data_IF_028371996520
#
_entry.id   IF_028371996520
#
_cell.length_a   1.000
_cell.length_b   1.000
_cell.length_c   1.000
_cell.angle_alpha   90.00
_cell.angle_beta   90.00
_cell.angle_gamma   90.00
#
_symmetry.space_group_name_H-M   'P 1'
#
loop_
_entity.id
_entity.type
_entity.pdbx_description
1 polymer ?
#
# COMPACT_ATOMS: atom_id res chain seq x y z
N UNK A 1 28.98 -13.18 20.12
CA UNK A 1 28.96 -13.02 18.56
C UNK A 1 27.74 -11.85 18.09
N UNK A 2 27.61 -11.10 16.97
CA UNK A 2 27.17 -10.53 16.61
C UNK A 2 26.24 -11.51 15.67
N UNK A 3 25.08 -11.89 15.69
CA UNK A 3 24.27 -12.78 14.55
C UNK A 3 24.67 -12.18 13.49
N UNK A 4 25.11 -12.71 12.68
CA UNK A 4 25.22 -11.97 11.08
C UNK A 4 23.42 -11.20 10.56
N UNK A 5 23.73 -10.08 10.45
CA UNK A 5 21.82 -9.81 9.72
C UNK A 5 21.81 -10.16 8.73
N UNK A 6 20.14 -11.25 8.95
CA UNK A 6 19.52 -11.80 7.07
C UNK A 6 19.57 -10.62 6.19
N UNK A 7 19.77 -10.94 5.35
CA UNK A 7 19.68 -10.24 3.95
C UNK A 7 18.77 -10.82 2.82
N UNK A 8 17.78 -10.42 2.59
CA UNK A 8 16.96 -10.23 1.43
C UNK A 8 17.03 -8.81 0.23
N UNK A 9 16.41 -9.82 -1.11
CA UNK A 9 16.88 -9.00 -2.23
C UNK A 9 15.25 -9.26 -2.95
N UNK A 10 14.54 -7.83 -3.04
CA UNK A 10 13.20 -8.02 -3.49
C UNK A 10 13.25 -7.06 -4.92
N UNK A 11 13.06 -7.97 -6.20
CA UNK A 11 12.61 -7.42 -7.20
C UNK A 11 11.31 -6.84 -7.79
N UNK A 12 11.21 -6.02 -8.22
CA UNK A 12 9.83 -4.98 -7.42
C UNK A 12 9.85 -4.02 -6.94
N UNK A 13 9.27 -3.02 -6.59
CA UNK A 13 9.64 -1.71 -6.15
C UNK A 13 8.17 -1.25 -6.06
N UNK A 14 6.93 -2.06 -6.46
CA UNK A 14 5.40 -1.91 -6.16
C UNK A 14 5.06 -1.37 -5.28
N UNK A 15 3.61 -1.41 -4.87
CA UNK A 15 3.31 -1.93 -3.21
C UNK A 15 3.58 -3.04 -2.48
N UNK A 16 3.82 -4.03 -3.03
CA UNK A 16 3.62 -5.37 -2.57
C UNK A 16 5.18 -5.30 -2.03
N UNK A 17 5.97 -5.28 -2.91
CA UNK A 17 7.09 -5.26 -2.63
C UNK A 17 7.95 -4.29 -2.35
N UNK A 18 7.38 -3.04 -1.55
CA UNK A 18 7.44 -1.81 -0.72
C UNK A 18 7.26 -2.60 0.78
N UNK A 19 5.67 -3.10 0.74
CA UNK A 19 5.26 -3.84 2.10
C UNK A 19 6.09 -4.95 3.10
N UNK A 20 6.77 -5.65 1.58
CA UNK A 20 7.64 -6.60 2.16
C UNK A 20 8.92 -5.95 2.78
N UNK A 21 9.18 -5.49 1.85
CA UNK A 21 10.75 -4.52 2.38
C UNK A 21 10.31 -4.44 3.61
N UNK A 22 9.65 -3.53 4.05
CA UNK A 22 9.64 -2.73 5.08
C UNK A 22 9.12 -3.46 6.50
N UNK A 23 8.44 -4.40 6.35
CA UNK A 23 8.25 -5.09 6.77
C UNK A 23 9.55 -6.66 7.56
N UNK A 24 10.00 -6.73 6.41
CA UNK A 24 11.70 -7.31 6.57
C UNK A 24 12.48 -6.76 6.80
N UNK A 25 12.40 -4.95 7.34
CA UNK A 25 13.48 -4.10 7.53
C UNK A 25 12.72 -4.09 9.24
N UNK A 26 11.76 -4.09 9.70
CA UNK A 26 11.56 -4.30 10.97
C UNK A 26 11.63 -5.57 11.35
N UNK A 27 11.77 -6.90 10.89
CA UNK A 27 12.12 -8.24 11.66
C UNK A 27 13.62 -8.01 11.90
N UNK A 28 14.82 -6.87 11.61
CA UNK A 28 15.73 -6.88 11.34
C UNK A 28 16.66 -7.08 10.38
N UNK A 29 15.95 -7.25 9.15
CA UNK A 29 16.66 -7.78 7.77
C UNK A 29 17.56 -6.64 7.28
N UNK A 30 18.40 -6.85 6.35
CA UNK A 30 19.10 -5.65 5.32
C UNK A 30 18.11 -6.24 4.11
N UNK A 31 17.54 -5.43 3.49
CA UNK A 31 16.84 -5.38 2.95
C UNK A 31 17.36 -4.52 1.58
N UNK A 32 17.29 -4.68 0.07
CA UNK A 32 17.84 -3.69 -0.97
C UNK A 32 16.13 -4.24 -2.05
N UNK A 33 15.79 -3.72 -2.68
CA UNK A 33 14.69 -3.69 -3.91
C UNK A 33 15.57 -2.61 -4.98
N UNK A 34 14.79 -3.94 -5.75
CA UNK A 34 15.38 -3.70 -7.09
C UNK A 34 13.95 -3.38 -8.25
N UNK A 35 13.68 -2.09 -8.67
CA UNK A 35 12.93 -2.10 -9.65
C UNK A 35 13.39 -1.83 -10.83
N UNK A 36 12.66 -1.82 -12.10
CA UNK A 36 13.21 -1.56 -13.17
C UNK A 36 12.44 -0.24 -13.54
N UNK A 37 12.01 0.20 -13.54
CA UNK A 37 11.37 1.57 -13.86
C UNK A 37 11.61 2.72 -13.13
N UNK A 38 12.54 3.62 -13.61
CA UNK A 38 13.52 4.34 -12.81
C UNK A 38 12.60 5.63 -12.48
N UNK A 39 11.36 5.55 -13.01
CA UNK A 39 10.57 6.93 -12.48
C UNK A 39 9.88 6.68 -11.71
N UNK A 40 8.73 7.46 -11.16
CA UNK A 40 7.48 6.43 -9.74
C UNK A 40 6.47 6.12 -11.23
N UNK A 41 6.15 5.21 -10.02
CA UNK A 41 5.04 4.49 -10.97
C UNK A 41 3.67 4.76 -11.55
N UNK A 42 3.77 6.40 -11.03
CA UNK A 42 2.23 7.14 -10.46
C UNK A 42 1.14 7.78 -11.88
N UNK A 43 1.49 7.21 -12.78
CA UNK A 43 0.98 8.28 -14.18
C UNK A 43 -0.70 7.18 -14.36
N UNK A 44 -1.29 6.57 -13.41
CA UNK A 44 -2.58 5.99 -14.05
C UNK A 44 -3.48 5.82 -13.01
N UNK A 45 -3.24 6.54 -11.81
CA UNK A 45 -4.89 7.12 -11.28
C UNK A 45 -6.16 6.09 -10.69
N UNK A 46 -4.91 4.71 -10.31
CA UNK A 46 -6.42 3.91 -10.04
C UNK A 46 -6.87 3.57 -9.01
N UNK A 47 -8.26 3.99 -9.33
CA UNK A 47 -9.13 4.18 -7.56
C UNK A 47 -8.87 2.11 -6.93
N UNK A 48 -8.79 2.35 -5.72
CA UNK A 48 -8.62 1.03 -5.08
C UNK A 48 -9.24 1.27 -3.99
N UNK A 49 -9.70 0.22 -3.02
CA UNK A 49 -10.60 -0.22 -1.73
C UNK A 49 -9.31 -0.03 -0.72
N UNK A 50 -8.65 0.77 -0.10
CA UNK A 50 -7.81 0.47 1.27
C UNK A 50 -8.19 -0.37 1.94
N UNK A 51 -7.85 -1.59 1.69
CA UNK A 51 -8.88 -2.79 3.41
C UNK A 51 -8.50 -2.15 4.66
N UNK A 52 -9.18 -3.19 5.15
CA UNK A 52 -8.56 -2.72 6.78
C UNK A 52 -7.31 -3.02 6.73
N UNK A 53 -6.68 -4.61 6.48
CA UNK A 53 -5.54 -5.15 6.23
C UNK A 53 -4.58 -4.08 6.25
N UNK A 54 -4.62 -3.47 4.87
CA UNK A 54 -3.63 -2.53 4.69
C UNK A 54 -3.31 -1.50 5.47
N UNK A 55 -4.47 -0.49 6.02
CA UNK A 55 -4.49 0.58 7.25
C UNK A 55 -3.69 0.07 8.29
N UNK A 56 -4.19 -1.25 8.83
CA UNK A 56 -3.79 -2.03 9.90
C UNK A 56 -2.19 -2.12 9.94
N UNK A 57 -1.87 -2.62 8.52
CA UNK A 57 -0.11 -2.80 8.36
C UNK A 57 0.83 -1.61 7.83
N UNK A 58 0.50 -0.27 7.58
CA UNK A 58 0.79 1.07 7.46
C UNK A 58 1.43 1.54 8.97
N UNK A 59 -0.69 1.48 10.36
CA UNK A 59 -0.11 1.62 11.31
C UNK A 59 1.13 1.13 11.78
N UNK A 60 0.80 -0.73 11.71
CA UNK A 60 2.07 -1.26 12.33
C UNK A 60 3.60 -0.80 12.26
N UNK A 61 3.73 -0.02 10.98
CA UNK A 61 5.35 -0.14 10.51
C UNK A 61 5.51 1.72 10.36
N UNK A 62 4.26 2.23 11.21
CA UNK A 62 4.43 3.77 12.05
C UNK A 62 4.06 4.83 10.83
N UNK A 63 3.35 4.31 9.75
CA UNK A 63 3.26 5.54 8.58
C UNK A 63 1.68 5.94 8.84
N UNK A 64 1.31 6.73 8.51
CA UNK A 64 -0.15 7.36 8.92
C UNK A 64 -0.89 7.18 7.93
N UNK A 65 -2.01 6.57 8.33
CA UNK A 65 -3.27 6.37 7.31
C UNK A 65 -4.40 7.25 7.48
N UNK A 66 -4.36 8.45 8.36
CA UNK A 66 -5.61 9.00 8.26
C UNK A 66 -6.23 9.96 7.72
N UNK A 67 -5.50 10.49 6.38
CA UNK A 67 -5.65 10.88 5.38
C UNK A 67 -5.16 9.73 4.32
N UNK A 68 -5.58 8.44 4.25
CA UNK A 68 -5.38 7.77 3.32
C UNK A 68 -6.48 7.94 2.12
N UNK A 69 -7.45 8.44 2.33
CA UNK A 69 -8.22 8.42 1.28
C UNK A 69 -9.86 8.64 1.68
N UNK A 70 -10.95 9.04 0.80
CA UNK A 70 -12.82 9.34 1.40
C UNK A 70 -13.35 8.55 1.70
N UNK A 71 -13.97 8.18 2.63
CA UNK A 71 -14.64 7.09 3.31
C UNK A 71 -15.92 7.56 2.73
N UNK A 72 -16.37 6.25 2.69
CA UNK A 72 -17.58 5.91 2.43
C UNK A 72 -18.50 4.80 3.24
N UNK A 73 -19.79 4.58 3.36
CA UNK A 73 -20.61 4.23 4.37
C UNK A 73 -21.50 3.09 3.65
N UNK A 74 -21.75 3.09 2.61
CA UNK A 74 -23.05 2.39 1.92
C UNK A 74 -22.51 2.15 0.55
N UNK A 75 -22.21 0.55 0.37
CA UNK A 75 -22.66 0.60 -0.93
C UNK A 75 -24.40 0.13 -1.92
N UNK A 76 -24.40 0.78 -3.22
CA UNK A 76 -25.49 0.82 -3.56
C UNK A 76 -25.35 0.08 -4.75
N UNK A 77 -26.22 -0.69 -4.99
CA UNK A 77 -26.17 -1.75 -6.49
C UNK A 77 -27.52 -0.90 -7.25
N UNK A 78 -27.65 -0.67 -8.57
CA UNK A 78 -28.50 -0.61 -9.65
C UNK A 78 -28.55 -1.51 -10.12
N UNK A 79 -29.70 -1.55 -10.86
CA UNK A 79 -30.00 -2.41 -11.79
C UNK A 79 -29.76 -1.87 -13.70
N UNK A 80 -30.66 -2.45 -14.51
CA UNK A 80 -29.97 -2.23 -15.93
C UNK A 80 -30.66 -0.62 -16.37
N UNK A 81 -31.89 -0.58 -15.61
CA UNK A 81 -32.34 0.73 -15.60
C UNK A 81 -31.94 1.57 -14.65
N UNK A 82 -31.21 1.98 -14.06
CA UNK A 82 -30.35 2.47 -12.95
C UNK A 82 -31.30 3.26 -11.58
N UNK A 83 -31.73 1.81 -11.44
CA UNK A 83 -32.59 2.15 -10.04
C UNK A 83 -32.58 1.13 -9.21
N UNK A 84 -32.36 1.53 -7.93
CA UNK A 84 -31.64 0.91 -7.06
C UNK A 84 -32.24 -0.47 -6.68
N UNK A 85 -31.30 -1.85 -6.61
CA UNK A 85 -31.82 -2.82 -7.21
C UNK A 85 -31.44 -3.45 -5.29
N UNK A 86 -30.49 -3.06 -4.87
CA UNK A 86 -29.82 -2.67 -3.39
C UNK A 86 -29.22 -2.25 -2.71
N UNK A 87 -28.83 -2.16 -1.55
CA UNK A 87 -28.38 -0.93 -0.48
C UNK A 87 -27.87 -1.72 0.42
N UNK A 88 -26.63 -1.68 1.32
CA UNK A 88 -26.27 -2.37 2.38
C UNK A 88 -25.09 -1.31 2.71
N UNK A 89 -24.51 -1.25 4.57
CA UNK A 89 -24.02 -0.67 5.42
C UNK A 89 -22.23 -1.50 4.86
N UNK A 90 -21.87 -0.90 4.28
CA UNK A 90 -20.32 -1.10 3.87
C UNK A 90 -19.41 -0.23 4.13
N UNK A 91 -18.70 0.06 5.23
CA UNK A 91 -17.98 1.41 5.84
C UNK A 91 -16.55 0.98 5.29
N UNK A 92 -16.13 1.76 4.27
CA UNK A 92 -14.78 1.54 3.57
C UNK A 92 -13.81 2.47 3.20
N UNK A 93 -12.62 2.71 2.96
CA UNK A 93 -11.91 4.08 2.51
C UNK A 93 -11.63 3.92 0.87
N UNK A 94 -11.76 4.96 0.16
CA UNK A 94 -11.76 4.59 -0.84
C UNK A 94 -10.47 5.56 -1.48
N UNK A 95 -8.99 5.06 -2.05
CA UNK A 95 -7.89 5.76 -2.56
C UNK A 95 -7.55 5.59 -3.75
N UNK A 96 -6.46 6.23 -4.30
CA UNK A 96 -5.61 6.51 -5.22
C UNK A 96 -4.82 5.21 -4.72
N UNK A 97 -4.47 4.16 -5.69
CA UNK A 97 -3.17 3.12 -5.56
C UNK A 97 -2.14 3.80 -5.69
N UNK A 98 -1.72 5.08 -6.44
CA UNK A 98 -0.44 6.15 -6.52
C UNK A 98 -0.27 6.50 -4.89
N UNK A 99 -1.20 6.50 -3.81
CA UNK A 99 -1.55 7.57 -2.86
C UNK A 99 -0.44 6.49 -1.96
N UNK A 100 -0.77 5.43 -1.43
CA UNK A 100 -0.53 3.69 -1.20
C UNK A 100 0.76 3.36 -1.36
N UNK A 101 1.37 3.72 -2.58
CA UNK A 101 2.47 3.36 -3.54
C UNK A 101 3.28 4.32 -2.42
N UNK A 102 3.00 5.64 -3.10
CA UNK A 102 4.11 7.38 -2.62
C UNK A 102 4.08 7.09 -1.06
N UNK A 103 3.04 6.75 0.29
CA UNK A 103 2.93 6.73 1.44
C UNK A 103 4.67 5.46 1.70
N UNK A 104 4.37 4.28 0.91
CA UNK A 104 5.60 2.94 1.05
C UNK A 104 6.82 3.24 0.73
N UNK A 105 6.77 4.12 -0.54
CA UNK A 105 8.08 4.42 -1.56
C UNK A 105 9.05 5.35 -0.39
N UNK A 106 8.28 6.35 0.31
CA UNK A 106 8.66 7.94 1.30
C UNK A 106 9.54 7.14 2.59
N UNK A 107 8.58 6.20 2.73
CA UNK A 107 8.82 5.29 4.25
C UNK A 107 10.23 4.42 4.12
N UNK A 108 10.63 4.28 2.85
CA UNK A 108 11.87 3.16 2.81
C UNK A 108 12.58 3.99 2.10
N UNK A 109 13.94 3.19 3.05
CA UNK A 109 15.23 4.27 2.61
C UNK A 109 15.96 4.51 1.42
N UNK A 110 16.03 5.38 0.24
CA UNK A 110 16.44 5.71 -0.56
C UNK A 110 17.72 4.86 -1.22
N UNK A 111 19.04 4.71 -0.56
CA UNK A 111 20.14 4.14 -0.49
C UNK A 111 20.00 2.57 -0.86
N UNK A 112 18.58 2.24 -0.28
CA UNK A 112 18.38 0.78 -0.59
C UNK A 112 17.42 0.58 -1.81
N UNK A 113 16.93 1.23 -2.42
CA UNK A 113 16.22 1.08 -3.54
C UNK A 113 16.94 1.59 -4.91
N UNK A 114 16.88 0.21 -5.90
CA UNK A 114 17.26 0.39 -6.84
C UNK A 114 16.83 0.30 -7.99
#
# INVERSE_FOLDING_TARGET
MRKARRRALIVGGSMSGLLAALLLQRAGWQVDVFERVEGELADRGAGIVAQPDLIETLRRLGIDASDLGVEITTRKILDASGRLAGEFACPQVLTAWERVYRLLRDAFPREHYH
#
